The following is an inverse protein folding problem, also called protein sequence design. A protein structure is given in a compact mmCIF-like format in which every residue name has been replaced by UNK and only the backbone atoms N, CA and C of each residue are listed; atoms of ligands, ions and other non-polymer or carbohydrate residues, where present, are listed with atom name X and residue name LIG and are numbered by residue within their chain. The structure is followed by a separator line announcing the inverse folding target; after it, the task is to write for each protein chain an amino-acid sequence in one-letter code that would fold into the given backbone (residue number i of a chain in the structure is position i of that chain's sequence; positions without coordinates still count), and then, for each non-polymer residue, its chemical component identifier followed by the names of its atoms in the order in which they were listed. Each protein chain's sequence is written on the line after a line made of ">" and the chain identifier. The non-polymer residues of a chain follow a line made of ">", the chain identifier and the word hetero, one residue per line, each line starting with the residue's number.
data_IF_458460692054
#
_entry.id   IF_458460692054
#
_cell.length_a   1.000
_cell.length_b   1.000
_cell.length_c   1.000
_cell.angle_alpha   90.00
_cell.angle_beta   90.00
_cell.angle_gamma   90.00
#
_symmetry.space_group_name_H-M   'P 1'
#
loop_
_entity.id
_entity.type
_entity.pdbx_description
1 polymer ?
#
# COMPACT_ATOMS: atom_id res chain seq x y z
N UNK A 1 10.98 -10.31 -10.29
CA UNK A 1 10.15 -10.66 -8.74
C UNK A 1 8.24 -10.56 -9.46
N UNK A 2 7.74 -11.45 -8.80
CA UNK A 2 6.70 -11.28 -8.44
C UNK A 2 6.03 -10.76 -7.71
N UNK A 3 5.22 -9.81 -8.05
CA UNK A 3 5.23 -8.67 -7.04
C UNK A 3 3.19 -8.96 -7.04
N UNK A 4 2.82 -7.85 -5.40
CA UNK A 4 1.26 -8.22 -4.80
C UNK A 4 0.72 -9.60 -4.64
N UNK A 5 1.83 -10.69 -4.69
CA UNK A 5 1.30 -12.08 -3.95
C UNK A 5 0.39 -11.61 -2.81
N UNK A 6 -0.73 -12.66 -2.93
CA UNK A 6 -0.82 -12.86 -1.03
C UNK A 6 -0.02 -13.03 0.13
N UNK A 7 -0.39 -12.86 1.17
CA UNK A 7 0.99 -13.04 1.98
C UNK A 7 0.82 -14.47 2.47
N UNK A 8 -0.27 -14.86 2.14
CA UNK A 8 -0.89 -16.63 2.75
C UNK A 8 -0.28 -17.37 1.27
N UNK A 9 0.32 -17.24 0.52
CA UNK A 9 0.66 -17.91 -0.77
C UNK A 9 1.94 -19.04 -0.33
N UNK A 10 1.04 -20.24 -0.51
CA UNK A 10 1.90 -21.37 0.15
C UNK A 10 3.50 -21.64 -0.90
N UNK A 11 4.67 -22.46 -0.31
CA UNK A 11 5.56 -22.90 -1.00
C UNK A 11 4.93 -23.72 -1.98
N UNK A 12 4.77 -24.04 -2.08
CA UNK A 12 3.70 -25.64 -3.23
C UNK A 12 3.28 -24.55 -4.23
N UNK A 13 2.46 -23.40 -4.21
CA UNK A 13 1.91 -22.49 -4.93
C UNK A 13 3.31 -21.52 -5.81
N UNK A 14 4.03 -21.09 -4.94
CA UNK A 14 5.46 -20.47 -5.31
C UNK A 14 6.06 -21.60 -6.14
N UNK A 15 6.39 -22.36 -6.04
CA UNK A 15 6.80 -23.79 -6.73
C UNK A 15 5.76 -23.80 -8.25
N UNK A 16 4.79 -23.98 -8.13
CA UNK A 16 3.87 -24.20 -9.04
C UNK A 16 4.11 -22.32 -10.10
N UNK A 17 3.54 -21.65 -9.82
CA UNK A 17 4.28 -19.84 -10.38
C UNK A 17 6.00 -20.58 -11.21
N UNK A 18 6.89 -20.94 -10.38
CA UNK A 18 8.38 -20.69 -10.84
C UNK A 18 8.43 -21.55 -11.96
N UNK A 19 7.72 -22.66 -12.12
CA UNK A 19 7.75 -23.52 -12.99
C UNK A 19 6.75 -23.09 -14.19
N UNK A 20 5.83 -22.36 -13.93
CA UNK A 20 5.51 -22.03 -15.05
C UNK A 20 6.23 -20.44 -15.71
N UNK A 21 6.99 -19.97 -14.71
CA UNK A 21 8.04 -19.04 -15.43
C UNK A 21 8.94 -19.43 -16.09
N UNK A 22 9.33 -20.50 -15.57
CA UNK A 22 10.64 -21.02 -16.00
C UNK A 22 10.12 -22.00 -18.05
N UNK A 23 9.10 -22.22 -17.93
CA UNK A 23 8.39 -22.73 -18.72
C UNK A 23 8.49 -21.89 -20.64
N UNK A 24 7.63 -20.35 -19.74
CA UNK A 24 7.97 -19.15 -20.52
C UNK A 24 9.13 -18.15 -21.07
N UNK A 25 9.85 -18.51 -20.28
CA UNK A 25 10.86 -17.51 -20.27
C UNK A 25 12.67 -18.69 -20.99
N UNK A 26 12.62 -19.94 -20.72
CA UNK A 26 13.58 -21.02 -21.04
C UNK A 26 14.84 -20.33 -20.33
N UNK A 27 14.79 -19.42 -18.99
CA UNK A 27 16.02 -19.02 -18.52
C UNK A 27 16.02 -19.44 -17.47
N UNK A 28 16.81 -20.01 -16.36
CA UNK A 28 17.26 -20.74 -15.62
C UNK A 28 17.34 -19.24 -14.63
N UNK A 29 16.39 -18.09 -14.20
CA UNK A 29 16.42 -16.87 -13.59
C UNK A 29 15.41 -17.63 -11.93
N UNK A 30 16.53 -16.73 -10.85
CA UNK A 30 15.93 -16.38 -9.42
C UNK A 30 14.60 -15.78 -9.63
N UNK A 31 13.65 -16.33 -8.61
CA UNK A 31 12.07 -15.26 -9.15
C UNK A 31 11.86 -15.19 -7.19
N UNK A 32 11.62 -13.81 -7.01
CA UNK A 32 11.26 -13.84 -5.94
C UNK A 32 9.47 -13.35 -5.83
N UNK A 33 9.39 -13.97 -4.50
CA UNK A 33 7.59 -13.00 -4.59
C UNK A 33 7.62 -11.83 -3.30
N UNK A 34 6.74 -11.02 -3.74
CA UNK A 34 6.82 -10.14 -2.85
C UNK A 34 5.01 -9.53 -2.96
N UNK A 35 4.90 -8.75 -1.42
CA UNK A 35 3.33 -8.65 -0.96
C UNK A 35 3.26 -6.76 -0.87
N UNK A 36 2.55 -6.04 -0.51
CA UNK A 36 2.26 -5.02 0.13
C UNK A 36 2.04 -5.19 1.24
N UNK A 37 2.66 -4.53 2.49
CA UNK A 37 2.57 -4.48 3.94
C UNK A 37 2.40 -2.81 3.74
N UNK A 38 1.62 -2.96 4.84
CA UNK A 38 1.33 -1.73 5.93
C UNK A 38 2.08 -1.05 7.14
N UNK A 39 2.20 -0.10 6.97
CA UNK A 39 2.65 0.69 8.08
C UNK A 39 1.90 0.00 9.69
N UNK A 40 2.54 0.53 10.72
CA UNK A 40 2.27 0.04 11.87
C UNK A 40 1.61 1.33 12.19
N UNK A 41 1.54 2.54 11.68
CA UNK A 41 1.50 3.93 11.94
C UNK A 41 0.82 4.18 10.51
N UNK A 42 -0.34 5.57 10.79
CA UNK A 42 -0.36 6.82 10.08
C UNK A 42 0.05 8.04 10.22
N UNK A 43 0.31 8.29 8.39
CA UNK A 43 1.36 9.62 8.84
C UNK A 43 0.59 11.32 8.42
N UNK A 44 0.78 12.27 8.73
CA UNK A 44 -0.10 13.61 8.42
C UNK A 44 1.21 14.54 8.56
N UNK A 45 1.06 15.83 7.99
CA UNK A 45 2.05 17.18 8.98
C UNK A 45 1.65 17.29 10.09
N UNK A 46 1.14 16.84 10.99
CA UNK A 46 0.78 16.71 12.47
C UNK A 46 1.95 16.22 12.74
N UNK A 47 1.95 14.60 12.34
CA UNK A 47 2.84 13.59 12.76
C UNK A 47 1.92 12.26 12.52
N UNK A 48 2.58 11.59 13.82
CA UNK A 48 1.80 9.69 13.23
C UNK A 48 0.88 9.47 14.35
N UNK A 49 -0.13 8.74 14.15
CA UNK A 49 -0.56 7.61 14.98
C UNK A 49 -0.25 6.11 14.81
N UNK A 50 -0.69 5.37 15.63
CA UNK A 50 -0.64 4.05 15.29
C UNK A 50 -2.37 3.75 15.31
N UNK A 51 -1.82 2.96 14.10
CA UNK A 51 -2.70 1.76 13.08
C UNK A 51 -4.07 1.38 14.33
N UNK A 52 -3.67 1.05 15.42
CA UNK A 52 -4.61 0.24 16.22
C UNK A 52 -5.52 1.58 16.75
N UNK A 53 -4.84 2.80 17.12
CA UNK A 53 -5.59 3.77 17.25
C UNK A 53 -6.83 4.18 16.63
N UNK A 54 -6.51 4.00 15.08
CA UNK A 54 -7.11 3.73 13.77
C UNK A 54 -8.52 3.15 13.90
N UNK A 55 -7.77 1.99 13.77
CA UNK A 55 -8.61 0.69 13.77
C UNK A 55 -9.97 0.61 15.37
N UNK A 56 -9.67 1.41 16.09
CA UNK A 56 -10.19 1.70 17.37
C UNK A 56 -11.19 3.09 17.26
N UNK A 57 -10.99 4.30 16.51
CA UNK A 57 -11.55 4.98 16.26
C UNK A 57 -12.70 5.41 15.38
N UNK A 58 -13.70 6.49 15.57
CA UNK A 58 -14.71 6.47 14.35
C UNK A 58 -14.09 7.32 13.58
N UNK A 59 -13.89 6.82 11.95
CA UNK A 59 -12.85 7.19 11.46
C UNK A 59 -13.41 7.47 9.64
N UNK A 60 -12.87 8.19 8.64
CA UNK A 60 -13.20 8.06 7.38
C UNK A 60 -12.41 7.47 7.06
N UNK A 61 -12.37 6.81 5.98
CA UNK A 61 -12.09 6.25 5.26
C UNK A 61 -12.11 6.54 3.69
N UNK A 62 -10.74 6.73 3.11
CA UNK A 62 -10.82 7.75 1.66
C UNK A 62 -9.72 6.84 0.56
N UNK A 63 -10.32 6.22 -0.45
CA UNK A 63 -9.19 5.86 -1.39
C UNK A 63 -9.64 5.91 -3.21
N UNK A 64 -8.46 6.66 -3.60
CA UNK A 64 -8.77 6.84 -5.10
C UNK A 64 -8.09 5.98 -5.70
N UNK A 65 -8.23 4.76 -5.81
CA UNK A 65 -7.17 3.52 -6.19
C UNK A 65 -7.98 2.77 -6.70
N UNK A 66 -7.40 1.69 -7.58
CA UNK A 66 -8.30 0.49 -8.53
C UNK A 66 -8.53 -0.40 -7.58
N UNK A 67 -7.99 -0.64 -6.56
CA UNK A 67 -8.20 -1.70 -5.70
C UNK A 67 -8.29 -1.61 -4.52
N UNK A 68 -8.80 -0.68 -3.61
CA UNK A 68 -9.16 -0.22 -1.93
C UNK A 68 -9.10 -1.17 -1.14
N UNK A 69 -10.05 -2.53 -1.67
CA UNK A 69 -11.03 -3.29 -0.40
C UNK A 69 -9.55 -3.43 0.62
N UNK A 70 -8.20 -4.32 0.21
CA UNK A 70 -7.10 -4.94 1.37
C UNK A 70 -7.12 -3.11 2.30
N UNK A 71 -6.74 -2.34 1.64
CA UNK A 71 -6.58 -1.16 2.39
C UNK A 71 -7.88 -0.87 3.61
N UNK A 72 -9.14 -0.98 2.84
CA UNK A 72 -10.28 -0.51 3.83
C UNK A 72 -10.30 -1.75 4.60
N UNK A 73 -9.88 -3.00 4.49
CA UNK A 73 -10.15 -3.95 5.67
C UNK A 73 -8.86 -4.01 6.10
N UNK A 74 -7.96 -3.39 6.14
CA UNK A 74 -6.64 -3.15 7.13
C UNK A 74 -7.61 -2.47 8.20
N UNK A 75 -7.82 -1.17 7.77
CA UNK A 75 -8.37 -0.37 9.29
C UNK A 75 -9.52 -0.12 9.26
N UNK A 76 -10.82 -0.34 8.64
CA UNK A 76 -12.33 -0.42 9.21
C UNK A 76 -12.68 -1.10 10.34
N UNK A 77 -13.20 -0.57 11.39
CA UNK A 77 -14.23 -0.77 12.14
C UNK A 77 -15.33 -0.90 11.24
N UNK A 78 -16.60 -1.28 12.63
CA UNK A 78 -18.09 -1.32 12.20
C UNK A 78 -18.28 0.44 12.15
N UNK A 79 -17.89 0.97 12.63
CA UNK A 79 -18.24 2.86 12.28
C UNK A 79 -17.84 3.47 11.70
N UNK A 80 -16.68 2.70 10.76
CA UNK A 80 -15.89 3.47 9.59
C UNK A 80 -17.16 3.95 8.78
N UNK A 81 -16.49 5.34 8.32
CA UNK A 81 -17.39 5.44 6.51
C UNK A 81 -15.80 5.19 5.61
N UNK A 82 -16.27 4.79 4.48
CA UNK A 82 -15.94 4.48 3.60
C UNK A 82 -15.96 4.98 2.27
N UNK A 83 -14.97 5.97 1.72
CA UNK A 83 -15.62 6.60 0.38
C UNK A 83 -14.67 6.29 -0.71
N UNK A 84 -15.14 5.90 -1.74
CA UNK A 84 -14.22 5.10 -2.94
C UNK A 84 -13.97 6.29 -3.94
N UNK A 85 -13.32 6.77 -4.68
CA UNK A 85 -13.13 7.46 -6.09
C UNK A 85 -12.04 6.43 -7.18
N UNK A 86 -12.82 6.90 -8.13
CA UNK A 86 -12.26 6.14 -9.54
C UNK A 86 -10.45 6.32 -9.12
N UNK A 87 -10.10 4.87 -9.78
CA UNK A 87 -8.28 5.17 -9.90
C UNK A 87 -8.17 6.53 -10.63
N UNK A 88 -7.30 7.45 -10.09
CA UNK A 88 -6.47 8.52 -10.76
C UNK A 88 -7.44 9.85 -10.82
N UNK A 89 -8.58 9.63 -9.68
CA UNK A 89 -9.16 10.94 -9.53
C UNK A 89 -8.94 12.40 -9.05
N UNK A 90 -9.40 13.30 -9.73
CA UNK A 90 -9.11 14.40 -9.01
C UNK A 90 -10.38 15.42 -8.32
N UNK A 91 -9.88 15.31 -6.89
CA UNK A 91 -10.53 16.09 -6.12
C UNK A 91 -11.02 17.38 -6.61
N UNK A 92 -12.07 17.51 -6.86
CA UNK A 92 -12.50 18.90 -7.28
C UNK A 92 -12.92 19.55 -6.07
N UNK A 93 -12.73 20.66 -5.97
CA UNK A 93 -13.86 21.28 -4.73
C UNK A 93 -14.99 20.80 -4.02
N UNK A 94 -15.94 20.57 -4.53
CA UNK A 94 -17.10 20.00 -4.39
C UNK A 94 -16.62 18.48 -4.14
N UNK A 95 -15.96 18.25 -4.33
CA UNK A 95 -15.76 16.53 -3.42
C UNK A 95 -15.25 16.44 -2.36
N UNK A 96 -13.97 17.24 -2.26
CA UNK A 96 -13.08 18.37 -1.02
C UNK A 96 -14.31 18.94 0.29
N UNK A 97 -15.35 19.35 -0.27
CA UNK A 97 -16.45 20.01 0.99
C UNK A 97 -16.98 18.43 0.98
N UNK A 98 -17.59 17.92 -0.24
CA UNK A 98 -18.05 16.36 0.42
C UNK A 98 -18.19 15.47 1.25
N UNK A 99 -16.55 15.55 1.05
CA UNK A 99 -15.87 15.05 2.44
C UNK A 99 -15.51 15.43 3.42
N UNK A 100 -15.28 16.77 3.14
CA UNK A 100 -15.38 17.48 4.86
C UNK A 100 -16.72 17.40 5.42
N UNK A 101 -17.71 17.58 5.14
CA UNK A 101 -19.16 17.56 5.61
C UNK A 101 -19.66 15.79 6.24
N UNK A 102 -19.06 14.97 5.74
CA UNK A 102 -19.03 13.84 6.13
C UNK A 102 -18.18 12.87 7.18
N UNK A 103 -16.98 13.46 7.30
CA UNK A 103 -15.80 14.02 7.91
C UNK A 103 -16.30 14.47 9.44
N UNK A 104 -16.85 15.52 9.26
CA UNK A 104 -17.20 16.20 10.71
C UNK A 104 -15.86 16.46 11.23
N UNK A 105 -15.76 16.29 12.84
CA UNK A 105 -14.26 16.13 13.11
C UNK A 105 -13.59 15.05 13.26
N UNK A 106 -14.01 13.31 12.70
CA UNK A 106 -13.37 12.48 12.42
C UNK A 106 -11.96 12.69 11.94
N UNK A 107 -10.80 11.70 12.12
CA UNK A 107 -10.23 12.07 11.36
C UNK A 107 -10.44 11.17 10.05
N UNK A 108 -9.58 11.74 8.68
CA UNK A 108 -9.08 11.34 7.88
C UNK A 108 -8.71 10.03 7.35
N UNK A 109 -8.42 9.04 6.83
CA UNK A 109 -7.20 8.13 6.70
C UNK A 109 -7.44 7.97 5.06
N UNK A 110 -6.14 7.73 4.22
CA UNK A 110 -6.43 7.70 3.03
C UNK A 110 -4.92 7.10 2.48
N UNK A 111 -4.85 6.66 1.15
CA UNK A 111 -3.72 6.32 0.25
C UNK A 111 -2.87 7.20 0.38
N UNK A 112 -1.37 6.80 0.50
CA UNK A 112 -0.43 7.81 0.02
C UNK A 112 -0.22 8.35 -0.96
N UNK A 113 -0.89 8.24 -2.25
CA UNK A 113 -1.52 8.27 -3.57
C UNK A 113 -1.98 9.68 -3.46
N UNK A 114 -3.19 9.40 -2.46
CA UNK A 114 -4.48 10.64 -2.50
C UNK A 114 -3.99 11.00 -1.59
N UNK A 115 -3.18 11.24 -0.81
CA UNK A 115 -2.36 12.10 0.25
C UNK A 115 -2.55 13.46 -0.17
N UNK A 116 -1.21 13.11 -1.50
CA UNK A 116 -0.30 14.17 -1.82
C UNK A 116 -1.63 14.82 -2.53
N UNK A 117 -2.38 14.54 -3.14
CA UNK A 117 -3.63 15.97 -3.74
C UNK A 117 -4.86 16.37 -2.94
N UNK A 118 -4.53 15.72 -2.01
CA UNK A 118 -5.44 16.37 -0.71
C UNK A 118 -4.73 17.41 0.49
N UNK A 119 -3.28 17.32 0.42
CA UNK A 119 -2.40 17.17 1.87
C UNK A 119 -2.72 19.20 2.13
N UNK A 120 -2.83 20.15 0.62
CA UNK A 120 -2.84 21.41 0.43
C UNK A 120 -4.62 21.89 0.67
N UNK A 121 -5.33 20.81 0.97
CA UNK A 121 -6.93 21.39 0.98
C UNK A 121 -7.01 21.68 2.44
N UNK A 122 -8.61 21.86 2.43
CA UNK A 122 -9.29 22.47 3.97
C UNK A 122 -9.31 21.22 4.61
N UNK A 123 -8.41 20.03 4.53
CA UNK A 123 -8.65 18.47 5.22
C UNK A 123 -7.03 18.38 5.53
N UNK A 124 -6.89 19.17 5.59
CA UNK A 124 -5.10 18.62 6.19
C UNK A 124 -5.11 18.63 7.76
N UNK A 125 -5.97 19.04 8.28
CA UNK A 125 -5.90 19.34 10.10
C UNK A 125 -6.20 18.22 10.49
N UNK A 126 -6.74 16.72 9.25
CA UNK A 126 -7.70 15.64 10.00
C UNK A 126 -7.10 14.96 9.26
N UNK A 127 -6.51 15.05 8.22
CA UNK A 127 -6.16 14.12 7.17
C UNK A 127 -4.74 13.68 7.48
N UNK A 128 -4.41 11.89 7.00
CA UNK A 128 -3.80 11.10 7.41
C UNK A 128 -4.03 10.30 6.72
N UNK A 129 -2.59 9.97 6.54
CA UNK A 129 -2.29 8.55 5.06
C UNK A 129 -1.57 7.20 5.31
N UNK A 130 -1.83 6.33 5.81
CA UNK A 130 -0.80 4.87 5.41
C UNK A 130 0.29 4.97 4.73
N UNK A 131 1.19 4.36 5.07
CA UNK A 131 1.90 4.18 4.05
C UNK A 131 1.91 2.70 3.79
N UNK A 132 2.64 2.34 2.92
CA UNK A 132 2.83 1.05 1.84
C UNK A 132 4.08 0.48 1.93
N UNK A 133 4.62 -0.59 2.12
CA UNK A 133 6.08 -1.27 1.45
C UNK A 133 6.08 -2.61 0.59
N UNK A 134 6.86 -2.87 -0.15
CA UNK A 134 7.16 -3.71 -0.69
C UNK A 134 8.13 -4.90 0.61
N UNK A 135 7.40 -6.16 0.52
CA UNK A 135 8.10 -7.25 1.68
C UNK A 135 8.59 -8.44 0.80
N UNK A 136 9.48 -8.81 0.89
CA UNK A 136 9.77 -10.39 0.25
C UNK A 136 8.75 -11.51 1.76
N UNK A 137 7.98 -11.99 0.92
CA UNK A 137 7.71 -13.51 1.13
C UNK A 137 8.58 -14.62 1.68
N UNK A 138 9.94 -14.21 1.57
CA UNK A 138 10.88 -14.85 1.68
C UNK A 138 12.32 -15.09 1.03
N UNK A 139 13.60 -15.31 1.34
CA UNK A 139 14.98 -15.11 0.42
C UNK A 139 15.24 -13.34 0.53
N UNK A 140 15.35 -12.33 1.46
CA UNK A 140 15.65 -10.60 1.14
C UNK A 140 16.22 -10.76 0.90
N UNK A 141 17.33 -11.50 1.59
CA UNK A 141 19.15 -11.65 2.07
C UNK A 141 19.20 -12.21 0.76
N UNK A 142 18.86 -12.69 0.12
CA UNK A 142 19.59 -13.82 -1.17
C UNK A 142 19.17 -12.66 -2.44
N UNK A 143 18.17 -12.04 -2.45
CA UNK A 143 17.19 -10.82 -3.07
C UNK A 143 18.43 -10.00 -3.63
N UNK A 144 19.36 -9.60 -2.51
CA UNK A 144 19.81 -8.04 -2.60
C UNK A 144 21.33 -8.92 -2.65
N UNK A 145 22.03 -9.84 -2.13
CA UNK A 145 23.06 -10.41 -2.59
C UNK A 145 23.63 -10.71 -3.97
N UNK A 146 21.97 -10.90 -4.64
CA UNK A 146 22.09 -11.30 -6.21
C UNK A 146 22.62 -10.24 -6.97
N UNK A 147 21.69 -8.87 -6.41
CA UNK A 147 21.71 -7.84 -7.09
C UNK A 147 23.36 -6.85 -6.97
N UNK A 148 23.71 -7.19 -5.42
CA UNK A 148 24.89 -6.48 -5.14
C UNK A 148 25.88 -7.30 -6.05
N UNK A 149 26.30 -8.30 -6.01
CA UNK A 149 26.86 -9.55 -7.09
C UNK A 149 27.21 -8.83 -8.32
N UNK A 150 25.85 -8.94 -9.30
CA UNK A 150 25.51 -8.13 -10.18
C UNK A 150 26.44 -6.89 -10.24
N UNK A 151 26.02 -6.00 -9.62
CA UNK A 151 26.51 -4.80 -9.93
C UNK A 151 28.18 -4.75 -9.83
N UNK A 152 28.68 -5.18 -8.49
CA UNK A 152 30.34 -5.72 -8.49
C UNK A 152 30.23 -6.46 -9.33
N UNK A 153 29.98 -6.98 -10.62
CA UNK A 153 30.95 -7.66 -11.88
C UNK A 153 30.85 -6.67 -13.12
N UNK A 154 29.86 -6.20 -12.87
CA UNK A 154 29.75 -4.50 -14.05
C UNK A 154 30.70 -3.53 -13.82
N UNK A 155 31.29 -3.62 -12.45
CA UNK A 155 32.34 -2.44 -12.20
C UNK A 155 33.42 -2.98 -12.30
N UNK A 156 34.00 -4.21 -12.65
CA UNK A 156 34.92 -4.86 -12.24
C UNK A 156 35.66 -5.19 -14.29
N UNK A 157 35.01 -4.30 -14.88
CA UNK A 157 35.02 -4.41 -16.42
C UNK A 157 35.45 -2.90 -16.94
#
# INVERSE_FOLDING_TARGET
>A
VVTKCPTTLSEAEQIQIKQKLRRLSKLNQAVYFTFVSYSSAVNSKKGSLPVVQIQQSNCLLLAGIAKPTSFFNYLKNSETICLTYPDHHHFTDSDIQSIKEQAGDKLIVTTEKDYVRLKDSVLQEQLYYLPIQTSFISASDHFDATILSFIEQEFQK
#
